data_IF_177338354538
#
_entry.id   IF_177338354538
#
_cell.length_a   1.000
_cell.length_b   1.000
_cell.length_c   1.000
_cell.angle_alpha   90.00
_cell.angle_beta   90.00
_cell.angle_gamma   90.00
#
_symmetry.space_group_name_H-M   'P 1'
#
loop_
_entity.id
_entity.type
_entity.pdbx_description
1 polymer ?
#
# COMPACT_ATOMS: atom_id res chain seq x y z
N UNK A 1 10.56 -16.27 11.39
CA UNK A 1 9.83 -17.03 9.78
C UNK A 1 8.56 -16.91 9.47
N UNK A 2 8.10 -16.99 10.64
CA UNK A 2 6.85 -16.82 10.07
C UNK A 2 5.59 -15.50 9.40
N UNK A 3 6.56 -14.11 10.38
CA UNK A 3 5.73 -13.15 9.68
C UNK A 3 6.06 -12.73 8.26
N UNK A 4 7.00 -13.06 7.64
CA UNK A 4 7.35 -12.80 5.91
C UNK A 4 5.89 -13.76 5.23
N UNK A 5 5.55 -14.91 5.90
CA UNK A 5 4.70 -15.87 4.92
C UNK A 5 3.48 -15.28 4.75
N UNK A 6 2.91 -14.48 5.76
CA UNK A 6 1.78 -14.13 6.22
C UNK A 6 1.47 -12.65 5.54
N UNK A 7 2.76 -11.53 5.43
CA UNK A 7 2.75 -10.58 4.79
C UNK A 7 2.43 -10.97 3.56
N UNK A 8 3.43 -11.98 2.90
CA UNK A 8 3.21 -12.20 1.35
C UNK A 8 1.78 -12.67 1.34
N UNK A 9 0.77 -13.45 1.81
CA UNK A 9 -0.59 -13.99 1.62
C UNK A 9 -1.58 -12.98 1.84
N UNK A 10 -1.29 -11.85 3.34
CA UNK A 10 -2.00 -10.62 2.95
C UNK A 10 -1.90 -9.81 1.64
N UNK A 11 -0.58 -9.28 1.28
CA UNK A 11 -0.36 -8.85 -0.15
C UNK A 11 -1.61 -9.32 -1.14
N UNK A 12 -1.82 -10.83 -1.12
CA UNK A 12 -2.36 -11.67 -2.24
C UNK A 12 -3.41 -11.09 -2.12
N UNK A 13 -4.44 -11.23 -1.23
CA UNK A 13 -5.84 -11.43 -0.29
C UNK A 13 -6.20 -9.23 -0.90
N UNK A 14 -5.32 -8.69 -0.57
CA UNK A 14 -5.44 -7.41 -0.32
C UNK A 14 -5.64 -7.39 -1.98
N UNK A 15 -4.68 -7.77 -3.27
CA UNK A 15 -4.82 -7.55 -4.70
C UNK A 15 -5.96 -7.84 -4.69
N UNK A 16 -6.51 -8.79 -4.67
CA UNK A 16 -7.84 -9.22 -4.67
C UNK A 16 -8.70 -7.99 -4.84
N UNK A 17 -9.08 -7.82 -3.46
CA UNK A 17 -9.70 -7.06 -2.67
C UNK A 17 -9.76 -5.02 -3.54
N UNK A 18 -8.34 -4.49 -3.91
CA UNK A 18 -7.97 -3.68 -4.68
C UNK A 18 -8.59 -3.71 -6.26
N UNK A 19 -8.71 -5.12 -6.91
CA UNK A 19 -8.95 -5.36 -8.31
C UNK A 19 -10.49 -5.10 -8.60
N UNK A 20 -10.96 -5.74 -7.29
CA UNK A 20 -12.65 -5.49 -7.27
C UNK A 20 -13.25 -4.18 -6.62
N UNK A 21 -12.49 -3.45 -5.95
CA UNK A 21 -12.65 -2.10 -5.71
C UNK A 21 -11.56 -1.41 -5.63
N UNK A 22 -11.48 -0.82 -6.72
CA UNK A 22 -10.27 0.23 -6.53
C UNK A 22 -10.13 1.34 -6.24
N UNK A 23 -11.12 2.07 -5.73
CA UNK A 23 -11.76 3.03 -5.13
C UNK A 23 -11.21 2.88 -2.87
N UNK A 24 -10.84 1.40 -3.06
CA UNK A 24 -11.17 1.00 -1.67
C UNK A 24 -9.91 1.53 -1.14
N UNK A 25 -9.46 2.71 -0.69
CA UNK A 25 -8.07 3.43 0.13
C UNK A 25 -7.90 2.89 1.23
N UNK A 26 -8.24 2.26 2.49
CA UNK A 26 -7.77 1.38 2.97
C UNK A 26 -7.06 -0.12 2.88
N UNK A 27 -7.66 -0.79 1.49
CA UNK A 27 -6.90 -1.69 0.96
C UNK A 27 -5.48 -1.88 0.37
N UNK A 28 -6.00 -0.55 -0.15
CA UNK A 28 -4.47 0.46 -0.82
C UNK A 28 -3.18 0.42 0.36
N UNK A 29 -4.06 1.34 1.71
CA UNK A 29 -2.57 1.17 2.50
C UNK A 29 -2.60 0.09 3.38
N UNK A 30 -3.53 -0.88 3.29
CA UNK A 30 -3.04 -2.32 3.43
C UNK A 30 -2.01 -2.76 2.84
N UNK A 31 -2.44 -3.02 1.49
CA UNK A 31 -1.56 -3.90 0.71
C UNK A 31 -0.10 -3.10 0.62
N UNK A 32 -0.03 -1.54 0.60
CA UNK A 32 1.11 -1.33 0.95
C UNK A 32 2.07 -1.40 2.11
N UNK A 33 1.17 -1.33 3.04
CA UNK A 33 1.88 -1.90 4.26
C UNK A 33 2.32 -3.38 3.85
N UNK A 34 1.66 -4.55 4.19
CA UNK A 34 2.46 -5.76 4.08
C UNK A 34 3.50 -6.03 3.02
N UNK A 35 3.16 -5.27 1.82
CA UNK A 35 4.29 -5.35 0.50
C UNK A 35 5.66 -4.69 1.30
N UNK A 36 5.63 -4.01 1.80
CA UNK A 36 6.47 -3.44 2.87
C UNK A 36 7.07 -3.91 3.39
N UNK A 37 6.55 -4.84 4.96
CA UNK A 37 6.93 -5.57 5.34
C UNK A 37 7.22 -6.63 4.88
N UNK A 38 6.69 -7.26 4.23
CA UNK A 38 7.62 -8.49 2.87
C UNK A 38 8.71 -7.34 1.99
N UNK A 39 9.57 -6.68 2.72
CA UNK A 39 10.66 -6.26 1.68
C UNK A 39 10.29 -5.68 0.43
N UNK A 40 9.24 -5.90 -0.38
CA UNK A 40 8.89 -5.44 -1.94
C UNK A 40 8.85 -4.02 -1.93
N UNK A 41 9.74 -3.00 -1.34
CA UNK A 41 9.37 -1.49 -1.42
C UNK A 41 8.83 -0.99 -2.98
N UNK A 42 9.31 -1.14 -3.69
CA UNK A 42 9.10 -1.01 -4.90
C UNK A 42 7.23 -1.10 -5.22
N UNK A 43 6.91 -2.22 -4.86
CA UNK A 43 5.35 -2.99 -5.44
C UNK A 43 4.55 -1.90 -4.22
N UNK A 44 5.42 -2.01 -3.43
CA UNK A 44 4.37 -1.56 -1.83
C UNK A 44 4.44 0.29 -1.97
N UNK A 45 5.74 0.73 -3.09
CA UNK A 45 5.36 2.29 -3.11
C UNK A 45 4.42 2.67 -4.05
N UNK A 46 4.15 1.55 -5.22
CA UNK A 46 3.10 1.74 -6.11
C UNK A 46 1.96 1.48 -5.49
N UNK A 47 1.35 0.50 -4.81
CA UNK A 47 0.59 0.33 -3.81
C UNK A 47 -0.31 1.58 -3.30
N UNK A 48 0.73 2.21 -2.79
CA UNK A 48 0.56 3.64 -2.44
C UNK A 48 0.19 5.03 -3.19
N UNK A 49 1.06 5.02 -4.13
CA UNK A 49 0.29 5.85 -4.98
C UNK A 49 -0.82 5.91 -5.69
N UNK A 50 -1.10 4.12 -6.20
CA UNK A 50 -3.09 4.28 -6.33
C UNK A 50 -3.70 4.25 -5.36
N UNK A 51 -3.25 3.85 -4.20
CA UNK A 51 -4.13 4.35 -2.59
C UNK A 51 -4.42 5.99 -2.10
N UNK A 52 -2.87 6.31 -2.78
CA UNK A 52 -3.74 7.84 -2.86
C UNK A 52 -4.42 8.33 -3.63
N UNK A 53 -4.19 8.02 -5.16
CA UNK A 53 -5.40 8.64 -6.03
C UNK A 53 -6.63 7.66 -5.76
N UNK A 54 -6.64 6.59 -5.14
CA UNK A 54 -8.28 6.38 -4.91
C UNK A 54 -9.24 7.06 -3.45
N UNK A 55 -7.59 7.30 -2.56
CA UNK A 55 -8.07 8.51 -1.54
C UNK A 55 -8.50 9.77 -1.69
N UNK A 56 -8.21 10.54 -2.49
CA UNK A 56 -8.00 11.52 -3.60
C UNK A 56 -9.75 11.79 -4.19
N UNK A 57 -9.98 10.40 -4.96
CA UNK A 57 -11.43 10.85 -5.62
C UNK A 57 -12.39 10.30 -4.40
N UNK A 58 -12.29 9.58 -3.44
CA UNK A 58 -13.05 9.25 -2.33
C UNK A 58 -13.24 10.56 -1.50
N UNK A 59 -12.37 11.28 -1.42
CA UNK A 59 -12.04 12.91 -0.47
C UNK A 59 -11.74 12.32 0.79
N UNK A 60 -11.06 10.62 0.88
CA UNK A 60 -10.62 10.19 2.28
C UNK A 60 -9.18 10.74 2.73
N UNK A 61 -9.07 12.37 2.94
CA UNK A 61 -8.00 12.87 3.48
C UNK A 61 -7.07 12.10 4.11
N UNK A 62 -7.66 11.30 5.13
CA UNK A 62 -6.63 10.93 6.54
C UNK A 62 -6.04 9.53 5.56
N UNK A 63 -6.60 9.03 4.59
CA UNK A 63 -5.47 7.48 4.40
C UNK A 63 -4.51 8.41 3.25
N UNK A 64 -5.03 9.56 2.11
CA UNK A 64 -4.06 10.15 1.60
C UNK A 64 -2.89 10.61 2.29
N UNK A 65 -3.21 11.09 3.17
CA UNK A 65 -1.78 11.52 4.19
C UNK A 65 -0.89 10.70 4.65
N UNK A 66 -1.88 9.77 5.08
CA UNK A 66 -1.05 8.19 5.74
C UNK A 66 0.15 8.11 4.41
N UNK A 67 -0.80 7.07 3.63
CA UNK A 67 0.39 6.85 2.49
C UNK A 67 0.94 7.86 2.08
N UNK A 68 0.86 8.76 1.65
CA UNK A 68 1.70 10.04 1.28
C UNK A 68 3.11 10.20 1.88
N UNK A 69 2.68 9.98 3.48
CA UNK A 69 4.03 9.41 4.09
C UNK A 69 4.72 8.19 3.56
N UNK A 70 4.00 7.41 4.29
CA UNK A 70 4.93 5.97 3.46
C UNK A 70 5.45 6.45 2.01
N UNK A 71 4.96 6.67 1.26
CA UNK A 71 5.46 6.38 0.44
C UNK A 71 6.78 7.45 0.15
N UNK A 72 6.71 8.58 0.49
CA UNK A 72 7.91 9.23 0.94
C UNK A 72 8.77 8.68 1.67
N UNK A 73 8.68 7.74 2.32
CA UNK A 73 9.49 6.93 3.27
C UNK A 73 10.35 5.47 2.49
N UNK A 74 9.42 4.98 1.57
CA UNK A 74 10.06 4.12 0.34
C UNK A 74 10.45 4.83 -0.58
N UNK A 75 10.31 5.64 -0.99
CA UNK A 75 11.27 6.67 -2.01
C UNK A 75 12.43 6.91 -1.57
N UNK A 76 12.45 7.50 -0.44
CA UNK A 76 14.12 7.78 0.44
C UNK A 76 14.89 6.91 0.39
N UNK A 77 14.10 5.60 0.50
CA UNK A 77 14.60 3.38 0.77
C UNK A 77 15.08 3.48 -0.57
N UNK A 78 14.56 3.62 -1.38
CA UNK A 78 14.84 3.25 -2.66
C UNK A 78 16.06 4.10 -3.66
N UNK A 79 16.00 5.26 -3.19
CA UNK A 79 16.84 6.19 -3.70
C UNK A 79 18.23 6.40 -3.07
N UNK A 80 18.36 5.82 -2.31
CA UNK A 80 19.83 5.35 -1.31
C UNK A 80 20.55 4.23 -1.59
#
# INVERSE_FOLDING_TARGET
YLKAGEHSRAAEYLREAVASDPAYSAAWKALGKALAEDGREQEALEAYRRGIEAARAKGDKQAEKEMTVFARRLERSLAG
#
